data_IF_228986932738
#
_entry.id   IF_228986932738
#
_cell.length_a   1.000
_cell.length_b   1.000
_cell.length_c   1.000
_cell.angle_alpha   90.00
_cell.angle_beta   90.00
_cell.angle_gamma   90.00
#
_symmetry.space_group_name_H-M   'P 1'
#
loop_
_entity.id
_entity.type
_entity.pdbx_description
1 polymer ?
#
# COMPACT_ATOMS: atom_id res chain seq x y z
N UNK A 1 -5.80 -8.21 -14.65
CA UNK A 1 -6.04 -7.47 -13.50
C UNK A 1 -7.27 -8.45 -13.20
N UNK A 2 -6.73 -9.04 -12.02
CA UNK A 2 -8.07 -10.03 -11.66
C UNK A 2 -9.06 -8.72 -10.55
N UNK A 3 -10.25 -8.85 -10.22
CA UNK A 3 -11.08 -8.54 -9.43
C UNK A 3 -10.64 -8.52 -7.84
N UNK A 4 -9.85 -9.44 -7.23
CA UNK A 4 -9.50 -10.01 -6.05
C UNK A 4 -8.08 -8.88 -5.95
N UNK A 5 -7.32 -8.70 -7.14
CA UNK A 5 -6.26 -7.91 -6.87
C UNK A 5 -6.28 -6.07 -7.05
N UNK A 6 -8.06 -5.66 -7.40
CA UNK A 6 -8.47 -4.71 -7.07
C UNK A 6 -8.73 -4.40 -6.14
N UNK A 7 -9.77 -5.08 -5.58
CA UNK A 7 -10.24 -5.33 -3.94
C UNK A 7 -9.17 -5.48 -2.83
N UNK A 8 -8.05 -5.48 -3.30
CA UNK A 8 -6.91 -5.33 -2.12
C UNK A 8 -5.98 -4.21 -2.39
N UNK A 9 -6.62 -3.51 -3.19
CA UNK A 9 -5.69 -1.96 -3.24
C UNK A 9 -5.89 -1.38 -1.84
N UNK A 10 -6.88 -1.27 -1.36
CA UNK A 10 -6.75 -0.39 -0.19
C UNK A 10 -5.91 -0.83 1.14
N UNK A 11 -6.05 -2.23 1.31
CA UNK A 11 -5.27 -2.66 2.17
C UNK A 11 -3.31 -2.74 1.63
N UNK A 12 -3.12 -2.64 0.44
CA UNK A 12 -2.29 -2.30 -0.59
C UNK A 12 -1.38 -1.27 0.54
N UNK A 13 -2.24 0.23 0.26
CA UNK A 13 -2.40 1.25 0.71
C UNK A 13 -1.91 1.73 2.12
N UNK A 14 -2.99 0.82 2.48
CA UNK A 14 -2.39 0.97 3.95
C UNK A 14 -1.29 0.40 4.82
N UNK A 15 -1.03 -1.19 3.90
CA UNK A 15 0.36 -1.61 4.48
C UNK A 15 1.83 -1.05 4.09
N UNK A 16 1.30 -0.40 2.77
CA UNK A 16 2.36 0.29 2.08
C UNK A 16 2.82 1.91 3.18
N UNK A 17 1.40 2.23 3.65
CA UNK A 17 2.02 3.46 5.14
C UNK A 17 2.48 2.71 6.07
N UNK A 18 2.17 1.95 6.96
CA UNK A 18 2.79 1.10 7.48
C UNK A 18 4.04 0.69 8.28
N UNK A 19 4.64 0.05 6.65
CA UNK A 19 5.82 0.38 6.10
C UNK A 19 6.74 1.20 6.48
N UNK A 20 6.12 2.49 5.21
CA UNK A 20 6.98 4.04 5.94
C UNK A 20 7.02 4.02 6.77
N UNK A 21 5.83 4.06 7.91
CA UNK A 21 6.24 4.22 9.76
C UNK A 21 7.18 3.83 10.01
N UNK A 22 7.30 2.54 9.71
CA UNK A 22 8.60 1.34 10.54
C UNK A 22 9.55 1.59 10.28
N UNK A 23 9.71 1.94 9.15
CA UNK A 23 10.57 2.13 8.59
C UNK A 23 11.28 3.57 8.95
N UNK A 24 10.59 4.48 9.12
CA UNK A 24 10.98 6.49 9.87
C UNK A 24 11.32 5.89 11.26
N UNK A 25 10.21 4.78 11.91
CA UNK A 25 10.67 4.51 13.70
C UNK A 25 12.12 3.59 13.54
N UNK A 26 12.15 3.12 12.40
CA UNK A 26 13.83 2.22 12.82
C UNK A 26 15.32 3.18 12.38
N UNK A 27 15.05 3.64 11.14
CA UNK A 27 15.88 4.77 10.89
C UNK A 27 16.23 6.02 12.03
N UNK A 28 15.11 6.83 12.68
CA UNK A 28 15.45 7.37 13.89
C UNK A 28 15.94 7.08 15.27
N UNK A 29 15.59 5.76 15.31
CA UNK A 29 16.00 5.01 16.52
C UNK A 29 17.49 4.84 16.19
N UNK A 30 18.22 4.49 14.67
CA UNK A 30 19.58 4.37 15.16
C UNK A 30 20.11 5.66 15.26
N UNK A 31 19.41 6.64 14.43
CA UNK A 31 20.66 8.03 14.56
C UNK A 31 20.30 8.99 16.09
N UNK A 32 18.65 8.40 16.27
CA UNK A 32 18.61 9.53 17.46
C UNK A 32 19.40 9.22 18.61
N UNK A 33 19.90 10.64 19.58
CA UNK A 33 19.89 10.51 20.89
C UNK A 33 19.41 9.76 21.87
N UNK A 34 18.25 9.49 21.39
CA UNK A 34 17.50 8.18 22.26
C UNK A 34 18.04 7.00 21.82
N UNK A 35 18.93 6.23 21.06
CA UNK A 35 19.83 5.26 20.93
C UNK A 35 20.67 5.09 21.92
N UNK A 36 20.94 6.34 22.25
CA UNK A 36 21.87 6.09 23.76
C UNK A 36 20.93 5.40 24.99
N UNK A 37 19.68 5.18 25.08
CA UNK A 37 18.89 4.86 26.08
C UNK A 37 18.98 3.19 26.48
N UNK A 38 19.97 2.34 25.17
CA UNK A 38 20.75 1.31 25.03
C UNK A 38 21.75 1.49 26.12
N UNK A 39 22.28 2.63 26.56
CA UNK A 39 23.32 2.84 27.42
C UNK A 39 22.68 2.77 28.86
N UNK A 40 21.53 3.43 29.22
CA UNK A 40 20.97 2.84 30.26
C UNK A 40 20.23 1.45 31.10
N UNK A 41 20.54 0.57 29.60
CA UNK A 41 19.95 -0.54 30.09
C UNK A 41 20.92 -1.60 31.11
N UNK A 42 20.50 -2.37 31.51
CA UNK A 42 21.60 -3.45 32.48
C UNK A 42 22.67 -3.89 32.19
N UNK A 43 23.40 -3.18 32.58
CA UNK A 43 25.22 -3.19 31.59
C UNK A 43 24.93 -4.91 31.38
N UNK A 44 25.06 -5.49 30.10
CA UNK A 44 25.16 -6.91 30.01
C UNK A 44 26.75 -6.50 30.44
N UNK A 45 27.52 -7.63 30.68
CA UNK A 45 29.32 -8.06 31.38
C UNK A 45 30.06 -7.62 29.79
N UNK A 46 31.09 -7.60 30.40
CA UNK A 46 32.26 -7.08 29.38
C UNK A 46 32.90 -7.17 28.25
N UNK A 47 32.57 -7.14 27.34
CA UNK A 47 32.84 -8.23 26.33
C UNK A 47 31.82 -8.18 25.02
N UNK A 48 30.78 -7.57 24.96
CA UNK A 48 29.28 -7.39 23.86
C UNK A 48 29.91 -6.71 23.02
N UNK A 49 30.76 -6.28 22.54
CA UNK A 49 31.26 -5.86 21.38
C UNK A 49 30.29 -6.70 20.24
N UNK A 50 30.35 -7.85 20.63
CA UNK A 50 29.69 -8.55 19.29
C UNK A 50 28.44 -8.89 19.74
N UNK A 51 27.47 -8.56 20.85
CA UNK A 51 26.10 -7.67 21.43
C UNK A 51 25.96 -6.56 20.40
N UNK A 52 26.54 -5.87 20.64
CA UNK A 52 26.27 -4.72 19.29
C UNK A 52 26.61 -5.09 18.27
N UNK A 53 27.17 -5.38 17.62
CA UNK A 53 27.33 -5.55 16.42
C UNK A 53 26.18 -6.46 16.10
N UNK A 54 25.90 -7.24 16.66
CA UNK A 54 24.58 -8.13 16.72
C UNK A 54 23.25 -7.24 16.52
N UNK A 55 23.02 -6.62 17.46
CA UNK A 55 22.22 -5.62 17.53
C UNK A 55 22.29 -5.06 15.98
N UNK A 56 23.12 -4.36 15.59
CA UNK A 56 23.42 -3.24 15.12
C UNK A 56 22.93 -4.19 13.09
N UNK A 57 23.56 -5.51 13.34
CA UNK A 57 23.19 -6.26 12.01
C UNK A 57 21.83 -6.85 11.81
N UNK A 58 21.03 -6.82 13.23
CA UNK A 58 19.57 -7.45 12.99
C UNK A 58 18.72 -6.02 12.45
N UNK A 59 19.37 -4.64 13.20
CA UNK A 59 18.80 -3.50 12.80
C UNK A 59 18.99 -3.23 10.70
N UNK A 60 19.92 -3.71 10.72
CA UNK A 60 20.21 -3.46 9.22
C UNK A 60 19.03 -4.49 8.76
N UNK A 61 19.07 -5.37 8.94
CA UNK A 61 18.59 -6.88 8.15
C UNK A 61 16.69 -6.61 7.97
N UNK A 62 16.21 -5.93 9.35
CA UNK A 62 14.76 -5.37 9.81
C UNK A 62 14.85 -4.58 8.42
N UNK A 63 15.90 -2.99 8.47
CA UNK A 63 15.80 -2.45 7.27
C UNK A 63 15.63 -3.19 6.02
N UNK A 64 16.53 -3.41 5.80
CA UNK A 64 16.56 -4.37 4.47
C UNK A 64 15.20 -4.78 3.80
N UNK A 65 14.88 -5.61 4.94
CA UNK A 65 13.49 -6.80 4.91
C UNK A 65 12.49 -5.79 4.40
N UNK A 66 12.10 -4.68 5.40
CA UNK A 66 10.95 -3.85 5.38
C UNK A 66 10.87 -3.28 4.04
N UNK A 67 11.76 -2.56 3.40
CA UNK A 67 12.27 -1.92 2.24
C UNK A 67 11.82 -2.62 1.06
N UNK A 68 12.48 -4.16 0.75
CA UNK A 68 11.98 -5.16 0.17
C UNK A 68 10.73 -5.16 0.04
N UNK A 69 10.27 -4.91 0.92
CA UNK A 69 8.62 -5.41 1.20
C UNK A 69 7.74 -4.27 0.50
N UNK A 70 8.24 -3.07 1.17
CA UNK A 70 7.77 -1.82 0.38
C UNK A 70 7.70 -1.57 -1.17
N UNK A 71 8.62 -1.81 -1.51
CA UNK A 71 8.89 -1.67 -3.16
C UNK A 71 8.03 -3.12 -3.84
N UNK A 72 8.32 -4.43 -3.36
CA UNK A 72 7.21 -4.77 -3.85
C UNK A 72 5.39 -4.57 -3.83
N UNK A 73 5.28 -4.01 -2.68
CA UNK A 73 3.61 -3.45 -2.59
C UNK A 73 3.88 -2.28 -3.13
N UNK A 74 4.46 -1.42 -3.34
CA UNK A 74 4.40 -0.30 -3.91
C UNK A 74 4.30 -0.26 -5.64
N UNK A 75 5.18 -1.42 -6.10
CA UNK A 75 4.80 -1.79 -7.43
C UNK A 75 3.58 -2.59 -7.49
N UNK A 76 3.16 -3.46 -6.79
CA UNK A 76 1.40 -4.01 -6.96
C UNK A 76 0.52 -3.00 -6.92
N UNK A 77 0.78 -1.37 -6.19
CA UNK A 77 -0.07 -0.54 -6.01
C UNK A 77 -0.21 0.41 -7.33
N UNK A 78 1.06 0.36 -7.63
CA UNK A 78 1.48 0.87 -9.69
C UNK A 78 0.48 0.32 -10.44
N UNK A 79 0.90 -0.94 -10.15
CA UNK A 79 0.14 -1.51 -11.39
C UNK A 79 -1.31 -1.75 -11.42
N UNK A 80 -1.87 -1.38 -9.99
CA UNK A 80 -3.27 -1.71 -10.10
C UNK A 80 -3.74 -0.46 -10.81
N UNK A 81 -3.10 0.71 -10.02
CA UNK A 81 -3.18 2.33 -10.80
C UNK A 81 -3.07 2.41 -12.26
N UNK A 82 -2.57 2.07 -12.90
CA UNK A 82 -1.75 1.96 -14.27
C UNK A 82 -2.64 0.83 -15.31
N UNK A 83 -3.31 -0.05 -14.22
CA UNK A 83 -4.13 -0.86 -15.44
C UNK A 83 -5.84 0.05 -15.20
N UNK A 84 -5.68 0.56 -14.44
CA UNK A 84 -6.99 1.35 -14.04
C UNK A 84 -7.03 2.81 -15.30
N UNK A 85 -6.08 3.69 -15.35
CA UNK A 85 -5.59 4.18 -16.06
C UNK A 85 -5.43 3.63 -17.43
N UNK A 86 -5.49 2.88 -17.57
CA UNK A 86 -4.91 2.13 -18.88
C UNK A 86 -6.69 1.95 -19.92
N UNK A 87 -7.26 2.27 -19.45
CA UNK A 87 -8.79 2.29 -19.79
C UNK A 87 -9.34 3.60 -20.33
N UNK A 88 -8.52 4.58 -20.22
CA UNK A 88 -8.57 5.81 -20.88
C UNK A 88 -9.25 6.46 -20.49
N UNK A 89 -10.07 8.03 -21.16
CA UNK A 89 -11.08 8.73 -20.49
C UNK A 89 -12.90 8.31 -20.77
N UNK A 90 -12.99 7.32 -19.77
CA UNK A 90 -14.11 6.57 -20.06
C UNK A 90 -14.96 6.42 -18.58
N UNK A 91 -16.23 6.61 -18.53
CA UNK A 91 -17.01 6.06 -17.58
C UNK A 91 -16.46 5.46 -16.51
N UNK A 92 -16.27 3.85 -17.26
CA UNK A 92 -15.72 3.02 -16.75
C UNK A 92 -14.43 2.97 -15.26
N UNK A 93 -13.34 3.67 -16.18
CA UNK A 93 -12.17 4.22 -15.36
C UNK A 93 -12.72 5.17 -13.91
N UNK A 94 -13.91 6.21 -14.22
CA UNK A 94 -13.85 6.88 -13.28
C UNK A 94 -15.08 5.32 -12.10
N UNK A 95 -15.87 4.90 -12.64
CA UNK A 95 -15.95 3.79 -11.65
C UNK A 95 -15.39 3.20 -11.04
N UNK A 96 -14.10 2.55 -11.35
CA UNK A 96 -13.26 1.94 -11.22
C UNK A 96 -12.43 2.61 -9.43
N UNK A 97 -11.88 3.70 -10.14
CA UNK A 97 -11.54 5.09 -9.22
C UNK A 97 -12.18 5.16 -8.26
N UNK A 98 -13.71 5.07 -8.28
CA UNK A 98 -14.39 5.36 -7.04
C UNK A 98 -14.70 4.12 -6.11
N UNK A 99 -14.61 2.57 -7.42
CA UNK A 99 -14.70 1.83 -6.05
C UNK A 99 -13.55 1.49 -5.24
N UNK A 100 -12.43 1.40 -5.76
CA UNK A 100 -11.23 0.32 -5.80
C UNK A 100 -10.20 1.49 -5.20
N UNK A 101 -10.15 2.84 -5.45
CA UNK A 101 -9.14 3.62 -5.13
C UNK A 101 -9.20 4.48 -3.76
N UNK A 102 -10.50 5.12 -4.42
CA UNK A 102 -11.09 5.57 -3.32
C UNK A 102 -11.76 5.16 -2.26
N UNK A 103 -12.08 3.45 -2.58
CA UNK A 103 -13.19 2.66 -1.45
C UNK A 103 -14.24 3.20 -0.77
N UNK A 104 -15.02 4.06 -2.18
CA UNK A 104 -16.23 3.96 -1.47
C UNK A 104 -17.17 3.11 -1.95
N UNK A 105 -18.28 2.99 -1.15
CA UNK A 105 -19.56 1.96 -1.22
C UNK A 105 -20.06 2.25 -2.06
N UNK A 106 -20.50 1.20 -2.76
CA UNK A 106 -21.85 1.05 -3.87
C UNK A 106 -23.12 2.18 -3.81
N UNK A 107 -23.75 2.32 -2.89
CA UNK A 107 -24.63 3.34 -3.17
C UNK A 107 -24.35 5.19 -3.05
N UNK A 108 -23.20 5.05 -2.33
CA UNK A 108 -22.42 6.51 -2.64
C UNK A 108 -21.98 6.61 -3.98
N UNK A 109 -21.35 5.60 -4.38
CA UNK A 109 -20.87 5.61 -6.40
C UNK A 109 -22.43 5.79 -6.94
N UNK A 110 -23.10 4.73 -7.16
CA UNK A 110 -24.90 5.02 -7.62
C UNK A 110 -24.97 6.30 -7.44
N UNK A 111 -25.10 6.93 -6.50
CA UNK A 111 -25.35 8.60 -6.78
C UNK A 111 -24.72 9.41 -7.42
N UNK A 112 -22.90 9.24 -7.34
CA UNK A 112 -22.16 10.37 -8.31
C UNK A 112 -22.33 9.89 -9.68
N UNK A 113 -22.75 8.41 -9.99
CA UNK A 113 -22.80 8.16 -11.10
C UNK A 113 -23.76 8.68 -11.86
N UNK A 114 -25.04 8.45 -11.32
CA UNK A 114 -26.66 8.97 -11.38
C UNK A 114 -26.19 10.76 -11.77
N UNK A 115 -25.70 11.47 -11.53
CA UNK A 115 -25.27 13.01 -11.64
C UNK A 115 -24.74 13.21 -12.91
N UNK A 116 -23.81 11.88 -13.03
CA UNK A 116 -23.20 12.19 -14.41
C UNK A 116 -23.94 11.44 -15.69
N UNK A 117 -25.47 10.99 -15.17
CA UNK A 117 -26.45 10.77 -16.31
C UNK A 117 -26.49 9.06 -16.52
N UNK A 118 -25.92 8.66 -15.51
CA UNK A 118 -25.84 7.17 -15.64
C UNK A 118 -27.24 6.28 -15.01
N UNK A 119 -27.64 5.79 -15.43
CA UNK A 119 -28.55 4.62 -14.44
C UNK A 119 -28.25 3.63 -13.68
N UNK A 120 -28.48 3.13 -12.45
CA UNK A 120 -28.39 2.29 -11.79
C UNK A 120 -27.42 0.21 -12.69
N UNK A 121 -28.63 0.97 -13.29
CA UNK A 121 -28.46 -0.35 -14.39
C UNK A 121 -26.69 -0.51 -15.16
N UNK A 122 -27.28 0.88 -15.98
CA UNK A 122 -26.00 0.79 -16.35
C UNK A 122 -24.60 1.03 -15.86
N UNK A 123 -24.53 2.06 -14.73
CA UNK A 123 -23.24 1.52 -13.99
C UNK A 123 -22.77 -0.03 -13.32
N UNK A 124 -23.74 -0.72 -13.05
CA UNK A 124 -23.41 -2.23 -12.91
C UNK A 124 -22.86 -2.88 -13.99
N UNK A 125 -23.39 -2.68 -15.39
CA UNK A 125 -23.00 -3.48 -17.12
C UNK A 125 -21.36 -2.62 -17.04
N UNK A 126 -21.17 -1.15 -16.68
CA UNK A 126 -19.94 -0.08 -17.03
C UNK A 126 -18.86 -1.22 -16.18
N UNK A 127 -19.40 -1.25 -14.83
CA UNK A 127 -18.67 -2.75 -14.02
C UNK A 127 -18.19 -3.95 -14.37
N UNK A 128 -18.54 -4.62 -14.89
CA UNK A 128 -18.65 -6.00 -15.71
C UNK A 128 -17.81 -5.45 -16.91
N UNK A 129 -18.10 -4.45 -17.75
CA UNK A 129 -17.05 -4.31 -18.78
C UNK A 129 -15.95 -4.04 -18.80
N UNK A 130 -15.53 -3.22 -17.29
CA UNK A 130 -14.30 -2.59 -17.30
C UNK A 130 -13.09 -3.78 -16.59
N UNK A 131 -14.03 -4.40 -15.82
CA UNK A 131 -13.70 -5.77 -15.18
C UNK A 131 -12.90 -6.74 -16.23
N UNK A 132 -13.55 -7.52 -17.29
CA UNK A 132 -13.49 -7.76 -18.47
C UNK A 132 -12.10 -7.11 -19.23
N UNK A 133 -11.97 -5.70 -19.88
CA UNK A 133 -10.92 -4.58 -20.15
C UNK A 133 -9.75 -5.14 -19.38
N UNK A 134 -10.19 -5.24 -17.71
CA UNK A 134 -8.64 -5.46 -16.82
C UNK A 134 -8.21 -7.03 -17.43
N UNK A 135 -9.24 -7.50 -17.27
CA UNK A 135 -8.58 -9.73 -17.61
C UNK A 135 -7.39 -9.44 -18.96
N UNK A 136 -7.77 -8.45 -19.92
CA UNK A 136 -6.86 -8.44 -21.40
C UNK A 136 -5.75 -7.98 -21.16
N UNK A 137 -5.71 -7.04 -20.28
CA UNK A 137 -3.99 -5.98 -19.66
C UNK A 137 -3.39 -7.27 -19.14
#
# INVERSE_FOLDING_TARGET
>A
MEKTELKSYRALVAEVQQLKEQLAILESSLYSPRGQRFTSMPRVPSGDRSTMDGVVDRHIRLVELYEADLAEKEAKQLAIEQAIQSLGDTPERVLLRELYIFGRRWPAVLIKMQKLGYSERTVYRLHGYALLKLKEV
#
